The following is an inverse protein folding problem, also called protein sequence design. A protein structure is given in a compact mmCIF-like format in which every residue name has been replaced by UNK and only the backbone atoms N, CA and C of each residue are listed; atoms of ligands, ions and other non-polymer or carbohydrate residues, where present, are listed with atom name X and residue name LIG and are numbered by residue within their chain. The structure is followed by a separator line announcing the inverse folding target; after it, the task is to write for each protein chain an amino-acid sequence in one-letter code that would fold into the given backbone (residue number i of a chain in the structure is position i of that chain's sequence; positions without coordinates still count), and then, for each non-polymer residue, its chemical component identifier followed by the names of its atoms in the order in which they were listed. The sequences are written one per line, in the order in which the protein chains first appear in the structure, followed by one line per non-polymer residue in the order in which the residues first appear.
data_IF_872280429327
#
_entry.id   IF_872280429327
#
_cell.length_a   1.000
_cell.length_b   1.000
_cell.length_c   1.000
_cell.angle_alpha   90.00
_cell.angle_beta   90.00
_cell.angle_gamma   90.00
#
_symmetry.space_group_name_H-M   'P 1'
#
loop_
_entity.id
_entity.type
_entity.pdbx_description
1 polymer ?
#
# COMPACT_ATOMS: atom_id res chain seq x y z
N UNK A 1 -1.57 0.89 19.67
CA UNK A 1 0.40 1.10 19.92
C UNK A 1 0.86 2.05 19.27
N UNK A 2 1.77 2.64 19.66
CA UNK A 2 2.45 3.48 18.70
C UNK A 2 4.06 2.96 17.80
N UNK A 3 3.73 1.81 16.60
CA UNK A 3 4.66 0.92 16.57
C UNK A 3 6.06 2.01 16.19
N UNK A 4 5.84 2.90 15.72
CA UNK A 4 7.27 3.91 15.73
C UNK A 4 7.65 4.01 16.68
N UNK A 5 7.44 4.44 17.78
CA UNK A 5 8.08 4.59 19.13
C UNK A 5 8.81 3.11 19.61
N UNK A 6 8.12 2.31 19.17
CA UNK A 6 8.84 0.61 19.54
C UNK A 6 10.10 0.15 19.15
N UNK A 7 9.98 0.60 18.06
CA UNK A 7 11.29 0.59 16.80
C UNK A 7 12.63 1.76 17.14
N UNK A 8 12.35 3.02 17.94
CA UNK A 8 13.25 4.28 18.36
C UNK A 8 12.60 5.10 17.42
N UNK A 9 11.63 5.12 16.42
CA UNK A 9 11.64 6.18 15.62
C UNK A 9 10.35 7.22 15.99
N UNK A 10 10.50 8.66 15.37
CA UNK A 10 9.51 9.27 15.52
C UNK A 10 8.85 9.20 14.14
N UNK A 11 9.04 9.23 13.15
CA UNK A 11 9.01 9.48 11.15
C UNK A 11 9.21 8.64 10.76
N UNK A 12 8.38 7.96 9.59
CA UNK A 12 8.11 7.04 9.02
C UNK A 12 9.26 7.35 7.66
N UNK A 13 9.67 6.54 6.96
CA UNK A 13 11.10 6.40 6.23
C UNK A 13 10.76 7.42 4.96
N UNK A 14 9.15 7.11 4.33
CA UNK A 14 9.39 7.95 3.04
C UNK A 14 8.05 8.75 3.03
N UNK A 15 7.28 8.95 3.72
CA UNK A 15 6.57 10.10 3.49
C UNK A 15 6.81 11.38 2.72
N UNK A 16 7.70 11.78 3.55
CA UNK A 16 8.21 12.98 1.82
C UNK A 16 8.41 12.43 0.53
N UNK A 17 8.97 11.33 0.25
CA UNK A 17 8.62 10.60 -1.13
C UNK A 17 7.97 10.24 -1.53
N UNK A 18 6.85 9.46 -0.74
CA UNK A 18 5.49 9.50 -0.96
C UNK A 18 4.62 10.54 -1.18
N UNK A 19 4.53 11.76 -0.49
CA UNK A 19 4.18 12.87 -0.62
C UNK A 19 3.91 13.12 -2.10
N UNK A 20 5.84 13.83 -2.59
CA UNK A 20 6.34 13.99 -3.20
C UNK A 20 5.70 13.42 -4.49
N UNK A 21 5.53 12.36 -4.58
CA UNK A 21 5.40 11.41 -5.97
C UNK A 21 3.89 11.48 -6.22
N UNK A 22 2.61 11.61 -5.18
CA UNK A 22 1.94 11.25 -5.18
C UNK A 22 0.63 11.15 -6.37
N UNK A 23 0.73 12.25 -6.46
CA UNK A 23 0.16 12.28 -7.90
C UNK A 23 0.59 11.37 -9.19
N UNK A 24 1.91 11.65 -9.52
CA UNK A 24 2.48 10.42 -10.13
C UNK A 24 1.96 9.07 -10.28
N UNK A 25 1.73 8.75 -8.51
CA UNK A 25 1.43 7.05 -8.37
C UNK A 25 -0.07 6.91 -8.58
N UNK A 26 -0.87 7.97 -8.03
CA UNK A 26 -1.84 7.91 -8.19
C UNK A 26 -2.57 7.81 -10.39
N UNK A 27 -1.30 8.26 -10.62
CA UNK A 27 -2.12 8.27 -12.18
C UNK A 27 -1.51 7.29 -12.82
N UNK A 28 -0.51 6.24 -12.19
CA UNK A 28 -0.26 5.33 -12.64
C UNK A 28 -1.31 4.00 -12.12
N UNK A 29 -1.72 4.22 -11.16
CA UNK A 29 -2.55 3.19 -10.34
C UNK A 29 -3.96 3.20 -10.56
N UNK A 30 -4.25 4.94 -11.36
CA UNK A 30 -6.01 5.25 -11.59
C UNK A 30 -5.87 4.43 -13.10
N UNK A 31 -6.88 3.77 -13.39
CA UNK A 31 -7.14 2.78 -14.38
C UNK A 31 -6.25 1.97 -14.65
N UNK A 32 -5.41 1.09 -14.38
CA UNK A 32 -4.20 0.15 -13.99
C UNK A 32 -5.20 -0.78 -13.41
N UNK A 33 -5.07 -2.59 -13.71
CA UNK A 33 -5.62 -3.80 -13.09
C UNK A 33 -4.46 -4.34 -12.38
N UNK A 34 -4.72 -4.56 -11.18
CA UNK A 34 -3.56 -5.48 -10.27
C UNK A 34 -4.31 -6.79 -9.63
N UNK A 35 -3.09 -7.62 -9.83
CA UNK A 35 -3.62 -9.18 -9.22
C UNK A 35 -2.74 -9.16 -7.97
N UNK A 36 -2.66 -9.30 -6.68
CA UNK A 36 -2.03 -9.77 -5.40
C UNK A 36 -2.35 -10.64 -4.48
N UNK A 37 -1.49 -11.20 -4.88
CA UNK A 37 -1.58 -12.89 -4.36
C UNK A 37 -0.53 -12.77 -2.50
N UNK A 38 -1.58 -13.65 -1.84
CA UNK A 38 -1.17 -13.62 -0.47
C UNK A 38 -1.51 -12.32 0.58
N UNK A 39 -2.62 -11.80 -0.34
CA UNK A 39 -3.53 -10.74 0.03
C UNK A 39 -3.74 -10.60 1.40
N UNK A 40 -3.47 -10.96 2.28
CA UNK A 40 -4.01 -11.56 3.67
C UNK A 40 -3.08 -11.34 4.57
N UNK A 41 -1.89 -11.89 4.41
CA UNK A 41 -0.55 -11.71 4.95
C UNK A 41 0.21 -10.01 5.24
N UNK A 42 0.73 -9.88 6.01
CA UNK A 42 1.15 -8.50 6.69
C UNK A 42 1.29 -7.72 5.62
N UNK A 43 2.67 -8.29 4.80
CA UNK A 43 3.21 -7.23 3.59
C UNK A 43 2.04 -7.18 2.57
N UNK A 44 0.86 -8.06 1.84
CA UNK A 44 0.10 -7.89 1.35
C UNK A 44 -0.80 -7.18 1.32
N UNK A 45 -1.16 -7.15 2.84
CA UNK A 45 -2.33 -6.45 2.76
C UNK A 45 -1.94 -4.91 3.16
N UNK A 46 -0.59 -4.81 3.73
CA UNK A 46 -0.16 -2.98 3.15
C UNK A 46 -0.44 -2.93 2.34
N UNK A 47 0.27 -3.17 1.53
CA UNK A 47 0.18 -3.38 -0.60
C UNK A 47 -0.69 -2.95 -1.03
N UNK A 48 -1.77 -3.63 -0.60
CA UNK A 48 -3.31 -3.91 -1.46
C UNK A 48 -3.59 -2.59 -0.82
N UNK A 49 -3.52 -2.01 0.62
CA UNK A 49 -4.14 -0.83 1.34
C UNK A 49 -3.51 0.25 0.65
N UNK A 50 -2.34 0.49 0.07
CA UNK A 50 -1.52 1.33 -0.93
C UNK A 50 -2.61 1.81 -2.11
N UNK A 51 -2.59 0.00 -3.10
CA UNK A 51 -2.81 0.69 -4.11
C UNK A 51 -4.38 0.72 -4.35
N UNK A 52 -4.95 -0.01 -3.15
CA UNK A 52 -6.33 0.53 -3.40
C UNK A 52 -6.33 2.24 -2.91
N UNK A 53 -6.19 2.93 -2.14
CA UNK A 53 -6.27 4.25 -1.65
C UNK A 53 -6.25 5.02 -2.84
N UNK A 54 -5.51 4.37 -4.52
CA UNK A 54 -4.89 5.54 -5.26
C UNK A 54 -5.99 4.74 -6.50
N UNK A 55 -7.24 4.28 -6.07
CA UNK A 55 -8.34 4.25 -7.44
C UNK A 55 -7.73 3.42 -8.73
N UNK A 56 -7.54 2.49 -8.29
CA UNK A 56 -7.30 0.93 -9.29
C UNK A 56 -8.33 0.78 -10.18
N UNK A 57 -8.42 0.60 -11.55
CA UNK A 57 -9.54 0.05 -12.09
C UNK A 57 -9.83 -1.22 -11.98
N UNK A 58 -9.25 -2.05 -11.45
CA UNK A 58 -9.01 -3.20 -10.67
C UNK A 58 -8.20 -3.66 -9.82
N UNK A 59 -8.39 -4.56 -9.02
CA UNK A 59 -7.79 -5.23 -7.70
C UNK A 59 -7.89 -6.35 -6.87
N UNK A 60 -7.58 -7.26 -7.99
CA UNK A 60 -7.75 -9.04 -7.55
C UNK A 60 -7.11 -9.31 -6.55
N UNK A 61 -7.24 -9.81 -5.58
CA UNK A 61 -6.94 -9.99 -4.01
C UNK A 61 -6.65 -11.64 -4.16
N UNK A 62 -6.05 -12.74 -3.62
CA UNK A 62 -5.95 -13.93 -3.38
C UNK A 62 -4.95 -13.92 -2.42
N UNK A 63 -5.83 -14.55 -1.08
CA UNK A 63 -5.07 -15.59 -0.31
C UNK A 63 -5.38 -16.81 -0.52
N UNK A 64 -4.59 -17.77 0.56
CA UNK A 64 -5.15 -19.19 0.41
C UNK A 64 -5.58 -19.41 2.38
N UNK A 65 -5.41 -18.09 2.56
CA UNK A 65 -5.60 -17.81 4.58
C UNK A 65 -7.17 -17.34 4.48
N UNK A 66 -8.28 -18.26 4.96
CA UNK A 66 -9.68 -17.17 5.45
C UNK A 66 -9.40 -16.39 6.47
#
# INVERSE_FOLDING_TARGET
MNILSLIGRTNRLFDSDIDDRSCHLRDLVEGSRFLVIGGAGSIGQAVTREIFKRNPAVLHVVDISE
#
